data_IF_199940559253
#
_entry.id   IF_199940559253
#
_cell.length_a   1.000
_cell.length_b   1.000
_cell.length_c   1.000
_cell.angle_alpha   90.00
_cell.angle_beta   90.00
_cell.angle_gamma   90.00
#
_symmetry.space_group_name_H-M   'P 1'
#
loop_
_entity.id
_entity.type
_entity.pdbx_description
1 polymer ?
#
# COMPACT_ATOMS: atom_id res chain seq x y z
N UNK A 1 -10.85 -40.68 -3.58
CA UNK A 1 -11.37 -39.73 -3.64
C UNK A 1 -12.04 -38.78 -2.93
N UNK A 2 -12.26 -39.39 -1.24
CA UNK A 2 -12.18 -38.93 -0.51
C UNK A 2 -10.86 -37.45 0.10
N UNK A 3 -9.71 -38.32 -0.42
CA UNK A 3 -8.81 -36.99 -0.25
C UNK A 3 -9.22 -35.65 -1.73
N UNK A 4 -9.46 -35.77 -2.65
CA UNK A 4 -9.74 -34.76 -3.40
C UNK A 4 -10.97 -33.83 -3.10
N UNK A 5 -11.98 -34.70 -2.26
CA UNK A 5 -13.16 -33.60 -1.62
C UNK A 5 -12.70 -32.75 -0.54
N UNK A 6 -11.19 -33.51 0.22
CA UNK A 6 -10.53 -32.25 1.19
C UNK A 6 -9.57 -31.18 0.58
N UNK A 7 -9.43 -31.65 -0.73
CA UNK A 7 -8.51 -30.26 -1.46
C UNK A 7 -9.34 -29.74 -1.73
N UNK A 8 -10.14 -29.85 -2.71
CA UNK A 8 -11.42 -28.94 -3.19
C UNK A 8 -11.49 -27.95 -2.01
N UNK A 9 -12.03 -28.51 -1.19
CA UNK A 9 -12.63 -27.64 0.57
C UNK A 9 -11.91 -26.74 1.16
N UNK A 10 -10.35 -27.20 1.21
CA UNK A 10 -9.24 -26.19 1.42
C UNK A 10 -9.42 -25.14 0.64
N UNK A 11 -8.83 -25.33 -1.03
CA UNK A 11 -8.96 -24.57 -2.35
C UNK A 11 -9.52 -23.52 -1.63
N UNK A 12 -11.48 -24.19 -2.34
CA UNK A 12 -11.86 -22.95 -1.92
C UNK A 12 -12.00 -22.30 -1.00
N UNK A 13 -11.92 -22.90 0.48
CA UNK A 13 -11.80 -21.84 1.98
C UNK A 13 -10.50 -20.74 1.38
N UNK A 14 -9.59 -21.22 1.28
CA UNK A 14 -8.30 -20.19 0.55
C UNK A 14 -8.64 -19.25 -0.60
N UNK A 15 -9.02 -19.45 -1.15
CA UNK A 15 -9.86 -18.61 -2.16
C UNK A 15 -10.34 -18.00 -1.96
N UNK A 16 -11.40 -17.86 -0.93
CA UNK A 16 -12.83 -17.21 -0.32
C UNK A 16 -12.25 -16.39 0.73
N UNK A 17 -10.91 -17.09 1.55
CA UNK A 17 -10.44 -16.14 2.78
C UNK A 17 -9.63 -15.15 1.70
N UNK A 18 -8.85 -15.30 0.41
CA UNK A 18 -7.92 -14.33 -0.24
C UNK A 18 -8.90 -13.30 -0.75
N UNK A 19 -9.73 -13.46 -0.92
CA UNK A 19 -11.10 -12.32 -1.43
C UNK A 19 -12.01 -11.61 -0.55
N UNK A 20 -12.06 -12.28 0.45
CA UNK A 20 -12.41 -11.40 1.91
C UNK A 20 -11.06 -10.98 2.16
N UNK A 21 -10.41 -11.11 2.23
CA UNK A 21 -8.91 -10.27 2.72
C UNK A 21 -8.50 -9.08 1.64
N UNK A 22 -8.76 -9.41 0.30
CA UNK A 22 -8.33 -8.72 -0.89
C UNK A 22 -10.16 -7.48 -0.71
N UNK A 23 -10.86 -7.73 -0.67
CA UNK A 23 -12.07 -6.71 -0.75
C UNK A 23 -12.05 -5.85 0.69
N UNK A 24 -11.64 -6.65 1.82
CA UNK A 24 -11.40 -5.86 3.35
C UNK A 24 -10.35 -4.95 3.08
N UNK A 25 -9.51 -5.03 2.22
CA UNK A 25 -8.43 -3.79 1.73
C UNK A 25 -8.46 -2.77 1.26
N UNK A 26 -9.22 -3.26 -0.30
CA UNK A 26 -10.12 -2.45 -0.59
C UNK A 26 -11.26 -1.42 -0.19
N UNK A 27 -11.89 -2.25 1.17
CA UNK A 27 -12.93 -1.06 1.92
C UNK A 27 -12.28 -0.77 2.54
N UNK A 28 -11.45 -0.59 3.38
CA UNK A 28 -10.20 -0.32 4.02
C UNK A 28 -8.92 1.28 3.76
N UNK A 29 -9.18 1.47 2.12
CA UNK A 29 -8.97 2.35 2.09
C UNK A 29 -7.10 2.62 1.73
N UNK A 30 -6.54 1.34 2.22
CA UNK A 30 -5.34 1.40 1.74
C UNK A 30 -4.54 1.40 0.84
N UNK A 31 -5.39 1.67 -0.35
CA UNK A 31 -4.61 1.88 -1.60
C UNK A 31 -4.29 3.70 -1.91
N UNK A 32 -5.52 4.26 -0.88
CA UNK A 32 -5.49 5.99 -1.11
C UNK A 32 -4.29 6.35 -0.47
N UNK A 33 -3.49 6.00 0.50
CA UNK A 33 -2.03 6.18 0.46
C UNK A 33 -1.13 5.80 -0.44
N UNK A 34 -1.53 5.00 -1.24
CA UNK A 34 0.06 4.77 -2.44
C UNK A 34 -0.28 5.76 -3.73
N UNK A 35 -1.62 6.33 -3.90
CA UNK A 35 -1.83 7.38 -4.52
C UNK A 35 -0.98 8.59 -4.19
N UNK A 36 -1.45 8.51 -2.79
CA UNK A 36 -0.68 10.04 -2.06
C UNK A 36 0.68 9.49 -2.23
N UNK A 37 1.79 8.34 -1.99
CA UNK A 37 3.30 8.50 -2.29
C UNK A 37 3.64 8.54 -4.02
N UNK A 38 2.70 8.14 -4.69
CA UNK A 38 2.83 8.39 -6.26
C UNK A 38 2.99 9.63 -6.91
N UNK A 39 1.60 10.95 -6.26
CA UNK A 39 2.07 12.00 -6.16
C UNK A 39 3.11 12.74 -5.98
N UNK A 40 3.57 12.51 -4.48
CA UNK A 40 5.06 13.17 -4.25
C UNK A 40 6.08 12.71 -5.35
N UNK A 41 6.20 11.05 -5.20
CA UNK A 41 7.47 10.68 -6.12
C UNK A 41 7.60 11.45 -7.24
N UNK A 42 6.17 11.46 -7.93
CA UNK A 42 5.96 12.67 -9.33
C UNK A 42 6.53 14.08 -9.06
N UNK A 43 6.17 14.87 -8.41
CA UNK A 43 6.30 15.77 -7.91
C UNK A 43 7.05 16.93 -7.31
N UNK A 44 7.52 15.95 -6.42
CA UNK A 44 9.05 16.55 -5.08
C UNK A 44 10.19 16.47 -6.40
N UNK A 45 10.48 16.05 -7.60
CA UNK A 45 11.63 16.26 -8.02
C UNK A 45 11.96 17.99 -8.63
N UNK A 46 10.95 18.13 -8.48
CA UNK A 46 10.35 19.78 -9.15
C UNK A 46 10.29 20.90 -8.13
N UNK A 47 10.08 20.67 -7.05
CA UNK A 47 10.23 21.42 -5.47
C UNK A 47 11.51 22.39 -5.56
N UNK A 48 11.25 23.27 -5.38
CA UNK A 48 12.77 24.31 -5.03
C UNK A 48 13.52 23.81 -3.39
N UNK A 49 14.35 23.04 -3.10
CA UNK A 49 14.72 23.44 -2.25
C UNK A 49 14.56 24.23 -1.40
N UNK A 50 13.73 24.18 0.04
CA UNK A 50 13.89 25.46 0.29
C UNK A 50 15.31 26.29 0.45
N UNK A 51 15.64 27.86 0.96
CA UNK A 51 16.54 28.28 1.06
C UNK A 51 17.24 27.79 2.17
N UNK A 52 18.48 27.58 2.12
CA UNK A 52 19.23 26.99 3.31
C UNK A 52 19.15 27.96 4.12
N UNK A 53 18.57 28.12 5.53
CA UNK A 53 19.12 29.42 6.54
C UNK A 53 20.07 29.48 7.11
N UNK A 54 20.65 30.91 6.46
CA UNK A 54 21.84 31.11 6.57
C UNK A 54 22.38 30.53 8.01
N UNK A 55 23.28 29.81 8.33
CA UNK A 55 23.92 29.44 9.76
C UNK A 55 24.04 30.86 10.59
N UNK A 56 24.13 30.92 11.76
CA UNK A 56 23.78 32.23 12.44
C UNK A 56 25.46 32.33 12.37
N UNK A 57 25.88 33.70 12.08
CA UNK A 57 27.45 33.81 12.47
C UNK A 57 27.51 34.10 13.49
N UNK A 58 28.43 33.20 13.97
CA UNK A 58 28.65 33.59 15.45
C UNK A 58 28.94 35.05 15.68
N UNK A 59 28.62 35.56 16.72
CA UNK A 59 29.19 36.98 17.48
C UNK A 59 30.80 36.83 18.03
#
# INVERSE_FOLDING_TARGET
MDELLYLIAIAVSLGGLGLAAFLWALKSGQFEDLDGAANRILFDDDAPLPPSKPAPKGQ
#
